data_IF_346242801002
#
_entry.id   IF_346242801002
#
_cell.length_a   1.000
_cell.length_b   1.000
_cell.length_c   1.000
_cell.angle_alpha   90.00
_cell.angle_beta   90.00
_cell.angle_gamma   90.00
#
_symmetry.space_group_name_H-M   'P 1'
#
loop_
_entity.id
_entity.type
_entity.pdbx_description
1 polymer ?
#
# COMPACT_ATOMS: atom_id res chain seq x y z
N UNK A 1 11.68 6.00 -4.40
CA UNK A 1 11.52 6.62 -5.72
C UNK A 1 10.53 7.97 -5.09
N UNK A 2 10.27 8.77 -6.08
CA UNK A 2 9.40 9.85 -5.73
C UNK A 2 8.20 9.93 -6.45
N UNK A 3 7.13 10.46 -6.04
CA UNK A 3 6.06 10.23 -6.40
C UNK A 3 5.65 10.17 -7.96
N UNK A 4 6.38 10.65 -8.65
CA UNK A 4 6.50 11.15 -10.05
C UNK A 4 6.69 9.95 -10.87
N UNK A 5 8.15 9.31 -10.16
CA UNK A 5 8.51 8.09 -10.84
C UNK A 5 7.78 7.04 -10.04
N UNK A 6 6.90 6.93 -9.42
CA UNK A 6 6.49 5.69 -8.75
C UNK A 6 4.93 5.85 -9.48
N UNK A 7 4.57 7.35 -10.05
CA UNK A 7 3.75 7.57 -11.42
C UNK A 7 3.81 6.67 -12.37
N UNK A 8 4.96 7.17 -12.38
CA UNK A 8 5.50 6.39 -14.43
C UNK A 8 5.78 4.79 -13.95
N UNK A 9 6.12 3.99 -12.83
CA UNK A 9 6.61 2.62 -12.76
C UNK A 9 4.75 2.35 -12.59
N UNK A 10 3.58 2.29 -11.61
CA UNK A 10 2.55 1.99 -11.41
C UNK A 10 1.95 2.30 -13.03
N UNK A 11 2.06 3.16 -13.56
CA UNK A 11 1.10 3.90 -14.64
C UNK A 11 -0.13 4.63 -13.97
N UNK A 12 -0.41 4.90 -12.63
CA UNK A 12 -1.20 5.22 -12.01
C UNK A 12 -1.18 6.63 -11.95
N UNK A 13 -2.06 7.68 -12.40
CA UNK A 13 -1.41 9.46 -12.12
C UNK A 13 -1.38 9.93 -10.74
N UNK A 14 -0.74 10.45 -10.89
CA UNK A 14 -0.18 11.35 -9.47
C UNK A 14 -1.08 11.81 -8.64
N UNK A 15 -2.47 12.38 -9.21
CA UNK A 15 -3.67 12.95 -8.44
C UNK A 15 -4.30 11.73 -7.91
N UNK A 16 -4.45 10.35 -8.70
CA UNK A 16 -4.60 9.29 -8.21
C UNK A 16 -4.35 8.97 -6.86
N UNK A 17 -2.55 8.84 -6.76
CA UNK A 17 -2.26 8.15 -6.19
C UNK A 17 -2.11 8.87 -4.55
N UNK A 18 -2.50 10.38 -5.13
CA UNK A 18 -2.60 11.08 -3.99
C UNK A 18 -3.97 10.99 -2.88
N UNK A 19 -5.02 10.72 -4.11
CA UNK A 19 -6.03 10.10 -3.43
C UNK A 19 -6.21 9.30 -2.90
N UNK A 20 -5.11 8.12 -2.87
CA UNK A 20 -5.38 7.04 -2.47
C UNK A 20 -4.72 7.01 -1.04
N UNK A 21 -3.29 8.08 -1.21
CA UNK A 21 -3.18 8.42 -0.05
C UNK A 21 -3.85 9.46 0.87
N UNK A 22 -4.96 10.35 0.09
CA UNK A 22 -5.99 10.55 1.36
C UNK A 22 -7.28 9.64 1.98
N UNK A 23 -7.39 9.10 1.57
CA UNK A 23 -8.59 8.08 1.75
C UNK A 23 -7.84 6.91 2.47
N UNK A 24 -6.28 6.93 2.82
CA UNK A 24 -5.90 5.60 3.67
C UNK A 24 -5.61 4.27 3.12
N UNK A 25 -5.59 4.38 1.61
CA UNK A 25 -5.31 3.24 0.95
C UNK A 25 -4.22 2.72 0.80
N UNK A 26 -3.44 3.95 0.41
CA UNK A 26 -2.15 3.63 0.61
C UNK A 26 -1.07 4.61 1.52
N UNK A 27 -0.48 3.45 2.34
CA UNK A 27 0.44 4.26 2.99
C UNK A 27 1.30 5.31 3.13
N UNK A 28 1.56 6.55 3.64
CA UNK A 28 2.21 7.62 3.55
C UNK A 28 3.46 6.86 3.06
N UNK A 29 4.72 7.50 2.23
CA UNK A 29 5.53 7.40 1.82
C UNK A 29 6.51 7.98 2.92
N UNK A 30 8.17 7.25 3.07
CA UNK A 30 8.71 8.06 4.17
C UNK A 30 9.28 9.20 3.89
N UNK A 31 9.69 10.30 4.83
CA UNK A 31 8.98 11.43 4.92
C UNK A 31 11.17 11.51 4.24
N UNK A 32 11.79 12.08 3.20
CA UNK A 32 12.91 12.53 3.01
C UNK A 32 13.08 14.38 3.33
N UNK A 33 12.27 14.96 3.25
CA UNK A 33 11.94 16.27 3.77
C UNK A 33 10.60 16.91 3.78
N UNK A 34 10.65 17.92 4.15
CA UNK A 34 8.83 18.92 4.25
C UNK A 34 8.16 18.73 3.89
N UNK A 35 8.59 18.42 2.86
CA UNK A 35 7.63 18.60 1.44
C UNK A 35 7.91 17.39 0.51
N UNK A 36 8.63 16.40 0.91
CA UNK A 36 9.26 15.67 -0.03
C UNK A 36 9.30 13.93 0.73
N UNK A 37 8.84 12.73 -0.26
CA UNK A 37 8.49 11.62 0.44
C UNK A 37 9.20 10.50 -0.78
N UNK A 38 9.74 9.92 0.09
CA UNK A 38 9.87 8.56 -0.80
C UNK A 38 8.99 7.60 -0.70
N UNK A 39 9.18 6.66 -1.69
CA UNK A 39 8.32 5.27 -1.84
C UNK A 39 9.25 4.37 -2.94
N UNK A 40 8.76 3.27 -2.11
CA UNK A 40 8.87 1.84 -2.59
C UNK A 40 8.14 0.83 -2.82
N UNK A 41 8.99 -0.52 -2.85
CA UNK A 41 8.15 -1.83 -3.65
C UNK A 41 7.19 -2.07 -3.16
N UNK A 42 6.78 -1.97 -1.81
CA UNK A 42 5.66 -2.38 -1.55
C UNK A 42 4.71 -1.55 -1.88
N UNK A 43 4.60 -0.14 -1.77
CA UNK A 43 3.55 0.95 -2.79
C UNK A 43 3.31 0.58 -3.89
N UNK A 44 4.38 -0.32 -4.65
CA UNK A 44 4.20 -0.47 -6.27
C UNK A 44 3.24 -1.47 -6.09
N UNK A 45 3.38 -2.78 -5.57
CA UNK A 45 2.51 -3.73 -5.12
C UNK A 45 1.52 -3.19 -5.04
N UNK A 46 0.95 -2.75 -3.31
CA UNK A 46 -0.55 -1.98 -3.13
C UNK A 46 -1.00 -0.92 -4.21
N UNK A 47 -0.93 -0.10 -5.25
CA UNK A 47 -1.24 0.41 -6.15
C UNK A 47 -1.54 -0.56 -7.22
N UNK A 48 -0.51 -1.85 -7.63
CA UNK A 48 -1.10 -2.89 -8.64
C UNK A 48 -2.16 -3.24 -7.86
N UNK A 49 -2.72 -4.17 -6.81
CA UNK A 49 -3.58 -4.69 -6.30
C UNK A 49 -4.97 -3.81 -6.42
N UNK A 50 -4.45 -2.45 -5.81
CA UNK A 50 -5.31 -1.48 -5.65
C UNK A 50 -6.40 -1.60 -7.23
N UNK A 51 -5.74 -1.43 -7.96
CA UNK A 51 -5.83 -1.19 -9.65
C UNK A 51 -6.57 -2.33 -10.02
N UNK A 52 -6.21 -3.70 -9.94
CA UNK A 52 -6.91 -4.90 -10.13
C UNK A 52 -8.19 -5.58 -9.68
N UNK A 53 -8.56 -4.34 -8.14
CA UNK A 53 -9.42 -4.18 -7.45
C UNK A 53 -10.73 -3.18 -8.59
N UNK A 54 -10.08 -2.44 -8.58
CA UNK A 54 -10.82 -1.42 -9.11
C UNK A 54 -10.91 -1.76 -10.56
N UNK A 55 -10.03 -1.54 -11.45
CA UNK A 55 -9.90 -1.60 -13.15
C UNK A 55 -10.86 -2.93 -13.38
N UNK A 56 -10.52 -4.31 -13.22
CA UNK A 56 -10.62 -5.26 -13.68
C UNK A 56 -12.18 -6.11 -12.75
N UNK A 57 -11.93 -6.05 -11.12
CA UNK A 57 -13.00 -6.33 -10.83
C UNK A 57 -14.05 -5.55 -10.12
N UNK A 58 -14.31 -4.47 -11.05
CA UNK A 58 -14.87 -3.27 -10.86
C UNK A 58 -15.67 -3.00 -9.33
N UNK A 59 -14.83 -3.32 -8.32
CA UNK A 59 -15.14 -3.32 -7.03
C UNK A 59 -15.25 -1.68 -6.45
N UNK A 60 -16.03 -1.08 -5.93
CA UNK A 60 -16.17 0.39 -5.64
C UNK A 60 -14.97 0.38 -4.74
N UNK A 61 -13.95 2.01 -4.79
CA UNK A 61 -13.28 1.91 -4.16
C UNK A 61 -13.13 2.23 -2.30
N UNK A 62 -14.25 2.32 -1.88
CA UNK A 62 -15.04 1.99 -0.65
C UNK A 62 -14.54 0.81 -0.16
N UNK A 63 -14.99 -0.46 -0.89
CA UNK A 63 -15.10 -1.66 -0.33
C UNK A 63 -13.44 -1.87 -0.73
N UNK A 64 -13.08 -1.68 -1.58
CA UNK A 64 -11.61 -1.90 -1.65
C UNK A 64 -10.48 -1.54 -0.37
N UNK A 65 -11.21 -0.14 0.00
CA UNK A 65 -10.67 -0.25 1.48
C UNK A 65 -10.58 -0.94 2.61
N UNK A 66 -11.48 -1.80 2.67
CA UNK A 66 -12.04 -2.92 3.77
C UNK A 66 -11.19 -4.06 3.60
N UNK A 67 -11.32 -4.67 1.68
CA UNK A 67 -10.36 -5.57 1.23
C UNK A 67 -9.15 -5.57 1.78
N UNK A 68 -8.09 -4.08 1.72
CA UNK A 68 -6.85 -4.37 1.77
C UNK A 68 -6.74 -3.86 3.23
N UNK A 69 -7.46 -2.86 4.24
CA UNK A 69 -7.11 -3.30 5.49
C UNK A 69 -6.93 -4.77 6.06
N UNK A 70 -8.24 -5.45 5.55
CA UNK A 70 -8.05 -7.00 5.72
C UNK A 70 -7.30 -7.67 5.62
N UNK A 71 -6.45 -7.49 4.41
CA UNK A 71 -5.41 -7.78 4.07
C UNK A 71 -4.22 -7.80 5.07
N UNK A 72 -3.46 -6.40 5.33
CA UNK A 72 -2.74 -5.86 5.72
C UNK A 72 -2.80 -6.09 7.33
N UNK A 73 -4.45 -6.89 7.84
CA UNK A 73 -4.21 -7.05 9.51
C UNK A 73 -4.21 -9.08 9.60
N UNK A 74 -4.22 -9.12 8.26
CA UNK A 74 -3.90 -11.03 8.18
C UNK A 74 -2.19 -11.16 7.97
N UNK A 75 -1.39 -10.54 7.34
CA UNK A 75 -0.33 -10.23 7.72
C UNK A 75 0.59 -9.76 8.89
N UNK A 76 0.29 -9.26 9.25
CA UNK A 76 0.54 -8.65 10.78
C UNK A 76 0.49 -9.86 11.25
N UNK A 77 -0.68 -10.64 11.49
CA UNK A 77 -1.07 -11.98 12.08
C UNK A 77 0.08 -12.75 12.04
N UNK A 78 0.46 -13.25 10.80
CA UNK A 78 1.36 -14.04 10.62
C UNK A 78 2.86 -13.84 10.82
N UNK A 79 2.88 -12.49 10.61
CA UNK A 79 4.05 -12.09 11.52
C UNK A 79 4.26 -12.06 12.79
N UNK A 80 3.67 -11.81 13.71
CA UNK A 80 3.69 -12.10 14.84
C UNK A 80 3.34 -13.13 15.06
N UNK A 81 3.08 -14.44 15.01
CA UNK A 81 2.85 -15.54 15.12
C UNK A 81 4.83 -16.49 14.82
N UNK A 82 4.76 -15.68 13.69
CA UNK A 82 6.62 -16.08 13.38
C UNK A 82 7.56 -15.27 14.84
N UNK A 83 7.29 -14.23 14.81
CA UNK A 83 8.03 -13.32 15.81
C UNK A 83 8.09 -14.73 17.32
N UNK A 84 6.69 -14.40 17.83
CA UNK A 84 6.69 -15.64 18.99
C UNK A 84 6.95 -16.94 18.64
N UNK A 85 7.10 -17.68 17.55
CA UNK A 85 7.49 -19.25 17.26
C UNK A 85 9.05 -18.71 17.39
N UNK A 86 9.80 -17.64 17.01
CA UNK A 86 11.42 -17.30 16.85
C UNK A 86 11.97 -16.84 18.23
N UNK A 87 11.07 -16.24 19.37
CA UNK A 87 11.70 -16.41 20.29
C UNK A 87 11.30 -17.86 21.89
N UNK A 88 10.54 -18.53 21.54
CA UNK A 88 10.73 -19.26 21.97
C UNK A 88 11.40 -20.72 21.55
N UNK A 89 12.17 -20.25 20.70
CA UNK A 89 13.44 -21.26 20.23
C UNK A 89 14.72 -20.65 20.18
N UNK A 90 14.68 -19.42 20.54
CA UNK A 90 16.23 -18.43 21.56
C UNK A 90 15.86 -18.38 22.43
#
# INVERSE_FOLDING_TARGET
MRIGELSKVTGIPVPTIKYYLREGLLAPGELTSPNQASYGDAHIRRLRLIRALVDLAQVPVAQVKEIVESLDADDASLHDQIGRAHRALT
#
